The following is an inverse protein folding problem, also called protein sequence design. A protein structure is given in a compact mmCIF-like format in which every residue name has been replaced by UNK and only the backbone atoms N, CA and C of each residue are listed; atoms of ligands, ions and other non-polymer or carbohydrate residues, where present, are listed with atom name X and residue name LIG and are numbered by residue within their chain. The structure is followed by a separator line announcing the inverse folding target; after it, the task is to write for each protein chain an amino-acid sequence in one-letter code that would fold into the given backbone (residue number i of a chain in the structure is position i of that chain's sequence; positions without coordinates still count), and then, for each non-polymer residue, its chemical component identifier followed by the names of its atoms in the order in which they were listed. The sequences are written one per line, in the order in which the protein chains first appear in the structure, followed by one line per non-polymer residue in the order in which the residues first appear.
data_IF_524851266516
#
_entry.id   IF_524851266516
#
_cell.length_a   1.000
_cell.length_b   1.000
_cell.length_c   1.000
_cell.angle_alpha   90.00
_cell.angle_beta   90.00
_cell.angle_gamma   90.00
#
_symmetry.space_group_name_H-M   'P 1'
#
loop_
_entity.id
_entity.type
_entity.pdbx_description
1 polymer ?
#
# COMPACT_ATOMS: atom_id res chain seq x y z
N UNK A 1 5.55 41.85 -11.67
CA UNK A 1 4.23 41.35 -10.88
C UNK A 1 4.06 39.84 -11.53
N UNK A 2 4.34 39.09 -10.79
CA UNK A 2 4.13 37.90 -11.53
C UNK A 2 3.12 37.46 -11.12
N UNK A 3 1.74 36.62 -12.29
CA UNK A 3 0.39 36.79 -11.97
C UNK A 3 0.76 35.04 -11.61
N UNK A 4 0.23 34.60 -10.39
CA UNK A 4 0.14 33.03 -9.53
C UNK A 4 -0.98 32.86 -10.57
N UNK A 5 -0.95 31.37 -11.20
CA UNK A 5 -2.02 30.82 -11.67
C UNK A 5 -2.61 29.63 -10.88
N UNK A 6 -3.57 30.07 -10.35
CA UNK A 6 -4.59 29.21 -9.20
C UNK A 6 -5.16 28.10 -10.27
N UNK A 7 -4.18 27.09 -9.74
CA UNK A 7 -4.77 25.76 -10.21
C UNK A 7 -6.27 25.66 -9.81
N UNK A 8 -7.47 25.67 -10.32
CA UNK A 8 -8.89 25.28 -9.83
C UNK A 8 -8.99 23.95 -10.20
N UNK A 9 -9.24 22.73 -9.71
CA UNK A 9 -9.35 21.66 -9.91
C UNK A 9 -10.54 21.41 -10.51
N UNK A 10 -11.14 21.07 -11.40
CA UNK A 10 -12.44 20.61 -11.92
C UNK A 10 -13.06 20.09 -11.18
N UNK A 11 -14.28 20.39 -10.56
CA UNK A 11 -15.05 19.16 -9.84
C UNK A 11 -15.22 17.98 -10.70
N UNK A 12 -15.47 18.38 -11.94
CA UNK A 12 -15.44 17.25 -12.79
C UNK A 12 -14.29 15.70 -13.02
N UNK A 13 -13.67 16.38 -12.32
CA UNK A 13 -12.07 15.27 -12.39
C UNK A 13 -12.26 14.21 -11.13
N UNK A 14 -12.91 15.04 -9.83
CA UNK A 14 -13.11 14.34 -8.85
C UNK A 14 -14.78 13.59 -8.84
N UNK A 15 -15.57 14.00 -9.73
CA UNK A 15 -16.44 13.13 -9.95
C UNK A 15 -16.43 11.78 -10.72
N UNK A 16 -15.38 11.97 -11.63
CA UNK A 16 -14.93 11.07 -12.64
C UNK A 16 -14.09 10.11 -12.01
N UNK A 17 -12.88 10.47 -10.95
CA UNK A 17 -12.46 9.81 -9.86
C UNK A 17 -13.04 8.83 -9.43
N UNK A 18 -14.36 9.10 -8.29
CA UNK A 18 -15.09 8.75 -7.66
C UNK A 18 -16.14 7.53 -8.78
N UNK A 19 -16.57 7.33 -9.81
CA UNK A 19 -17.16 6.85 -10.80
C UNK A 19 -15.78 5.86 -10.89
N UNK A 20 -14.63 5.91 -11.02
CA UNK A 20 -13.23 4.36 -11.15
C UNK A 20 -13.83 3.95 -10.07
N UNK A 21 -14.14 4.59 -8.91
CA UNK A 21 -14.15 3.61 -7.45
C UNK A 21 -14.73 2.77 -7.30
N UNK A 22 -16.39 3.19 -8.33
CA UNK A 22 -17.35 2.38 -8.23
C UNK A 22 -17.11 1.10 -8.76
N UNK A 23 -16.65 0.96 -10.23
CA UNK A 23 -16.11 -0.19 -10.84
C UNK A 23 -16.19 -1.17 -10.45
N UNK A 24 -16.92 -2.46 -10.69
CA UNK A 24 -16.54 -3.83 -10.43
C UNK A 24 -15.40 -4.52 -10.91
N UNK A 25 -14.28 -4.46 -9.86
CA UNK A 25 -13.39 -5.27 -10.37
C UNK A 25 -13.60 -6.85 -10.72
N UNK A 26 -13.09 -7.14 -12.06
CA UNK A 26 -13.12 -8.39 -12.44
C UNK A 26 -12.20 -9.94 -11.63
N UNK A 27 -13.01 -10.48 -11.30
CA UNK A 27 -12.64 -11.55 -10.03
C UNK A 27 -11.80 -12.56 -11.40
N UNK A 28 -10.67 -12.42 -11.11
CA UNK A 28 -9.46 -13.27 -11.55
C UNK A 28 -9.54 -14.14 -10.66
N UNK A 29 -10.23 -15.56 -11.12
CA UNK A 29 -10.30 -17.06 -10.80
C UNK A 29 -8.77 -17.42 -10.67
N UNK A 30 -8.47 -18.26 -9.73
CA UNK A 30 -7.09 -19.11 -9.58
C UNK A 30 -6.23 -18.98 -8.72
N UNK A 31 -6.27 -18.88 -7.27
CA UNK A 31 -5.62 -19.33 -6.35
C UNK A 31 -4.31 -20.22 -7.58
N UNK A 32 -3.29 -19.93 -7.57
CA UNK A 32 -1.49 -20.34 -7.07
C UNK A 32 -0.81 -19.55 -6.58
N UNK A 33 -0.95 -19.21 -5.71
CA UNK A 33 0.33 -18.47 -4.66
C UNK A 33 1.02 -19.75 -3.77
N UNK A 34 2.73 -19.74 -4.29
CA UNK A 34 3.41 -20.82 -3.81
C UNK A 34 3.57 -20.39 -2.23
N UNK A 35 3.08 -19.56 -1.85
CA UNK A 35 3.20 -19.28 -0.27
C UNK A 35 2.16 -19.56 0.61
N UNK A 36 2.16 -21.04 0.96
CA UNK A 36 1.57 -21.43 2.21
C UNK A 36 1.95 -20.56 3.65
N UNK A 37 0.77 -19.90 4.05
CA UNK A 37 0.90 -19.10 4.79
C UNK A 37 1.07 -19.91 6.07
N UNK A 38 2.15 -20.40 7.20
CA UNK A 38 1.94 -21.62 7.98
C UNK A 38 0.65 -21.45 8.91
N UNK A 39 0.20 -22.72 8.71
CA UNK A 39 -1.15 -22.87 9.26
C UNK A 39 -1.25 -22.42 10.47
N UNK A 40 -0.98 -21.85 11.38
CA UNK A 40 -0.90 -20.94 12.16
C UNK A 40 -2.18 -19.99 12.53
N UNK A 41 -2.28 -19.72 11.52
CA UNK A 41 -3.48 -18.55 11.14
C UNK A 41 -4.75 -18.49 10.50
N UNK A 42 -5.43 -19.46 11.15
CA UNK A 42 -6.36 -19.85 10.37
C UNK A 42 -7.48 -19.67 11.63
N UNK A 43 -7.93 -18.52 11.63
CA UNK A 43 -9.62 -18.40 13.07
C UNK A 43 -8.98 -17.31 13.87
N UNK A 44 -9.79 -16.44 13.43
CA UNK A 44 -11.17 -15.80 14.23
C UNK A 44 -11.22 -14.42 14.15
N UNK A 45 -12.04 -13.82 13.42
CA UNK A 45 -12.78 -12.19 13.61
C UNK A 45 -12.18 -12.11 15.06
N UNK A 46 -11.86 -10.46 15.45
CA UNK A 46 -11.48 -10.15 16.42
C UNK A 46 -10.87 -10.75 17.70
N UNK A 47 -9.87 -9.83 18.27
CA UNK A 47 -9.72 -9.25 19.12
C UNK A 47 -7.79 -8.76 19.21
N UNK A 48 -7.70 -7.19 19.44
CA UNK A 48 -6.46 -6.87 19.83
C UNK A 48 -5.85 -7.44 21.08
N UNK A 49 -5.12 -8.16 21.31
CA UNK A 49 -4.36 -8.46 22.14
C UNK A 49 -3.36 -9.84 22.28
N UNK A 50 -1.94 -9.61 21.91
CA UNK A 50 -0.97 -10.60 21.89
C UNK A 50 0.32 -10.20 22.82
N UNK A 51 0.22 -10.16 23.91
CA UNK A 51 0.99 -10.15 24.74
C UNK A 51 1.56 -11.43 25.31
N UNK A 52 2.65 -12.04 24.38
CA UNK A 52 3.17 -13.48 25.04
C UNK A 52 4.46 -13.94 24.51
N UNK A 53 5.80 -13.92 25.07
CA UNK A 53 6.82 -13.92 24.89
C UNK A 53 7.59 -15.32 23.99
N UNK A 54 6.54 -15.19 22.77
CA UNK A 54 8.25 -15.88 21.94
C UNK A 54 8.62 -14.79 20.60
N UNK A 55 9.51 -14.08 20.81
CA UNK A 55 9.69 -12.76 19.98
C UNK A 55 10.06 -13.17 18.36
N UNK A 56 9.73 -13.89 17.92
CA UNK A 56 9.59 -14.43 16.59
C UNK A 56 9.10 -13.11 15.68
N UNK A 57 10.19 -12.26 15.60
CA UNK A 57 10.15 -10.98 14.64
C UNK A 57 9.38 -11.27 13.24
N UNK A 58 8.51 -10.53 13.63
CA UNK A 58 7.70 -10.64 11.70
C UNK A 58 8.44 -9.72 10.88
N UNK A 59 8.81 -10.51 9.60
CA UNK A 59 9.38 -10.30 8.52
C UNK A 59 8.25 -9.79 7.40
N UNK A 60 8.86 -8.55 7.03
CA UNK A 60 8.02 -7.90 6.36
C UNK A 60 7.93 -8.57 4.86
N UNK A 61 7.06 -8.66 4.43
CA UNK A 61 6.64 -9.56 3.15
C UNK A 61 6.96 -8.74 1.38
N UNK A 62 7.24 -7.77 2.52
CA UNK A 62 7.80 -6.61 0.76
C UNK A 62 9.39 -6.49 0.72
N UNK A 63 9.71 -6.14 1.79
CA UNK A 63 11.42 -6.51 1.68
C UNK A 63 12.11 -6.76 2.90
N UNK A 64 11.56 -8.20 3.47
CA UNK A 64 12.72 -9.11 4.70
C UNK A 64 13.00 -7.82 5.88
N UNK A 65 12.83 -6.55 5.82
CA UNK A 65 12.90 -6.29 7.05
C UNK A 65 12.51 -6.50 8.37
N UNK A 66 12.32 -6.18 9.48
CA UNK A 66 11.55 -6.54 10.75
C UNK A 66 10.45 -6.01 10.70
N UNK A 67 9.17 -6.18 11.01
CA UNK A 67 7.92 -5.91 10.79
C UNK A 67 6.92 -5.92 11.91
N UNK A 68 6.17 -5.59 11.97
CA UNK A 68 4.32 -5.82 12.50
C UNK A 68 3.71 -5.21 11.14
N UNK A 69 2.13 -5.77 12.23
CA UNK A 69 0.98 -5.46 10.91
C UNK A 69 0.53 -3.80 10.82
N UNK A 70 0.64 -3.30 9.64
CA UNK A 70 0.33 -2.70 9.15
C UNK A 70 -1.19 -2.59 7.58
N UNK A 71 -2.17 -1.77 7.61
CA UNK A 71 -2.94 -1.82 6.37
C UNK A 71 -3.30 -2.96 6.00
N UNK A 72 -3.63 -4.02 6.37
CA UNK A 72 -4.14 -5.31 6.56
C UNK A 72 -2.97 -6.59 6.71
N UNK A 73 -1.44 -6.05 5.92
CA UNK A 73 -0.63 -6.84 6.05
C UNK A 73 0.66 -6.49 6.79
N UNK A 74 1.63 -8.13 6.82
CA UNK A 74 2.86 -7.72 7.95
C UNK A 74 3.63 -7.25 7.21
N UNK A 75 4.31 -5.87 7.42
CA UNK A 75 5.28 -5.23 6.65
C UNK A 75 5.88 -4.42 7.69
N UNK A 76 7.06 -3.80 7.16
CA UNK A 76 8.03 -2.98 8.49
C UNK A 76 7.33 -1.27 8.38
N UNK A 77 7.57 -0.83 9.35
CA UNK A 77 7.93 0.69 9.39
C UNK A 77 7.87 1.49 8.31
N UNK A 78 9.65 1.09 7.29
CA UNK A 78 9.43 1.75 5.79
C UNK A 78 8.48 1.35 5.09
N UNK A 79 8.02 0.34 5.28
CA UNK A 79 6.89 -0.13 3.97
C UNK A 79 5.59 0.60 3.94
N UNK A 80 5.42 0.97 5.55
CA UNK A 80 4.38 1.55 5.99
C UNK A 80 4.15 3.14 5.76
N UNK A 81 5.37 3.93 6.35
CA UNK A 81 5.50 4.73 5.96
C UNK A 81 5.49 5.49 4.20
N UNK A 82 6.15 4.18 3.79
CA UNK A 82 6.13 4.41 2.26
C UNK A 82 4.49 4.61 1.77
N UNK A 83 3.72 3.68 1.56
CA UNK A 83 2.49 3.31 0.77
C UNK A 83 1.62 4.23 1.65
N UNK A 84 1.59 4.59 2.73
CA UNK A 84 0.70 6.28 3.07
C UNK A 84 0.85 7.03 2.44
N UNK A 85 2.33 7.63 2.33
CA UNK A 85 2.79 9.14 1.46
C UNK A 85 2.79 8.63 0.05
N UNK A 86 2.87 7.37 -0.86
CA UNK A 86 2.09 7.17 -1.81
C UNK A 86 0.56 7.58 -2.01
N UNK A 87 0.27 6.88 -1.29
CA UNK A 87 -1.27 6.86 -1.50
C UNK A 87 -1.85 7.87 -1.50
N UNK A 88 -1.36 9.22 -0.23
CA UNK A 88 -2.12 10.32 0.06
C UNK A 88 -1.51 11.82 -0.46
N UNK A 89 -0.37 11.31 -1.16
CA UNK A 89 -0.11 12.16 -1.85
C UNK A 89 -0.22 11.86 -3.44
N UNK A 90 -1.10 10.94 -3.29
CA UNK A 90 -1.22 10.75 -5.37
C UNK A 90 0.24 10.18 -6.34
N UNK A 91 1.19 9.86 -4.91
CA UNK A 91 2.37 9.65 -6.07
C UNK A 91 2.35 8.57 -7.19
N UNK A 92 1.51 7.69 -6.70
CA UNK A 92 1.23 6.90 -8.12
C UNK A 92 0.49 7.35 -9.09
N UNK A 93 0.11 7.92 -8.93
CA UNK A 93 -0.66 9.08 -10.58
C UNK A 93 0.24 9.82 -10.97
N UNK A 94 1.30 9.97 -10.52
CA UNK A 94 2.03 11.23 -11.35
C UNK A 94 2.78 10.54 -12.65
N UNK A 95 2.90 11.24 -13.24
CA UNK A 95 3.24 10.30 -14.78
C UNK A 95 4.53 9.70 -14.98
N UNK A 96 5.21 10.32 -14.05
CA UNK A 96 6.77 9.79 -13.93
C UNK A 96 7.22 8.61 -12.85
N UNK A 97 5.95 8.47 -12.64
CA UNK A 97 5.58 7.05 -11.22
C UNK A 97 5.77 6.05 -11.86
N UNK A 98 7.26 5.37 -12.32
CA UNK A 98 7.54 4.78 -13.81
C UNK A 98 8.79 3.58 -12.90
N UNK A 99 9.10 2.33 -13.25
CA UNK A 99 10.17 2.21 -13.17
C UNK A 99 11.35 2.53 -14.07
N UNK A 100 12.30 2.68 -13.22
CA UNK A 100 13.37 3.14 -14.35
C UNK A 100 14.10 1.86 -15.48
N UNK A 101 14.35 0.81 -14.71
CA UNK A 101 14.62 -0.21 -15.47
C UNK A 101 13.51 -0.55 -16.68
N UNK A 102 12.04 0.20 -16.53
CA UNK A 102 11.25 -0.85 -17.38
C UNK A 102 11.24 -2.20 -17.22
N UNK A 103 11.97 -2.81 -16.60
CA UNK A 103 11.60 -4.42 -15.97
C UNK A 103 10.17 -4.66 -15.10
N UNK A 104 9.90 -3.82 -14.34
CA UNK A 104 9.18 -3.74 -13.63
C UNK A 104 9.02 -5.17 -12.43
N UNK A 105 10.41 -5.52 -12.42
CA UNK A 105 10.83 -6.75 -11.49
C UNK A 105 12.27 -6.51 -10.51
N UNK A 106 12.38 -5.11 -9.70
CA UNK A 106 12.99 -4.80 -8.99
C UNK A 106 12.88 -5.46 -7.93
N UNK A 107 14.14 -6.19 -7.21
CA UNK A 107 13.93 -6.89 -6.20
C UNK A 107 13.82 -5.86 -5.19
N UNK A 108 13.29 -6.36 -3.67
CA UNK A 108 12.75 -5.56 -2.99
C UNK A 108 13.50 -6.11 -1.81
N UNK A 109 14.40 -5.30 -1.40
CA UNK A 109 15.33 -5.68 -0.16
C UNK A 109 15.28 -4.75 0.81
N UNK A 110 16.17 -4.42 2.08
CA UNK A 110 15.77 -3.40 2.92
C UNK A 110 16.64 -2.59 2.67
N UNK A 111 18.17 -2.90 1.79
CA UNK A 111 18.95 -1.70 1.16
C UNK A 111 18.64 -1.26 -0.25
N UNK A 112 17.62 -1.98 -0.78
CA UNK A 112 17.23 -1.91 -2.43
C UNK A 112 15.73 -0.94 -2.42
N UNK A 113 14.90 -1.61 -1.54
CA UNK A 113 13.71 -1.08 -1.71
C UNK A 113 13.25 0.69 -1.93
N UNK A 114 14.12 1.20 -1.87
CA UNK A 114 14.04 2.66 -1.82
C UNK A 114 14.72 3.41 -3.56
N UNK A 115 15.35 2.12 -4.25
CA UNK A 115 15.92 2.61 -5.82
C UNK A 115 14.12 2.43 -6.70
N UNK A 116 13.71 1.99 -6.71
CA UNK A 116 12.42 1.47 -7.51
C UNK A 116 11.00 1.98 -6.74
N UNK A 117 10.64 3.04 -6.22
CA UNK A 117 9.40 3.19 -5.80
C UNK A 117 8.29 2.56 -6.42
N UNK A 118 8.24 2.60 -8.01
CA UNK A 118 7.22 2.21 -8.21
C UNK A 118 6.98 0.30 -8.27
N UNK A 119 8.42 -0.04 -8.57
CA UNK A 119 8.15 -1.86 -7.95
C UNK A 119 7.69 -1.86 -6.38
N UNK A 120 8.27 -1.15 -5.49
CA UNK A 120 7.59 -0.75 -4.36
C UNK A 120 6.39 -1.04 -4.07
N UNK A 121 5.77 -0.07 -4.42
CA UNK A 121 4.07 0.25 -4.72
C UNK A 121 3.57 -0.97 -5.16
N UNK A 122 3.96 -1.74 -6.48
CA UNK A 122 3.56 -2.46 -7.19
C UNK A 122 3.74 -4.22 -5.54
N UNK A 123 4.62 -4.43 -5.44
CA UNK A 123 4.76 -5.04 -4.12
C UNK A 123 3.83 -4.93 -2.98
N UNK A 124 3.60 -3.87 -2.18
CA UNK A 124 2.52 -2.91 -1.55
C UNK A 124 1.20 -3.73 -2.00
N UNK A 125 0.90 -3.25 -3.12
CA UNK A 125 -0.98 -3.73 -3.49
C UNK A 125 -0.57 -5.12 -3.97
N UNK A 126 0.19 -5.73 -4.06
CA UNK A 126 0.40 -7.84 -4.52
C UNK A 126 0.13 -8.05 -3.02
N UNK A 127 1.00 -7.66 -2.28
CA UNK A 127 0.55 -8.72 -0.68
C UNK A 127 -0.64 -8.30 0.05
N UNK A 128 -1.64 -7.00 -0.40
CA UNK A 128 -2.70 -6.84 -0.48
C UNK A 128 -3.04 -5.53 1.25
N UNK A 129 -1.72 -4.52 0.78
CA UNK A 129 -2.30 -3.38 1.45
C UNK A 129 -3.55 -2.58 0.78
N UNK A 130 -3.83 -2.42 1.69
CA UNK A 130 -5.57 -1.70 1.46
C UNK A 130 -5.47 -0.06 1.49
N UNK A 131 -5.83 0.20 0.17
CA UNK A 131 -5.82 1.56 -0.04
C UNK A 131 -6.97 2.23 0.67
N UNK A 132 -8.04 1.50 0.42
CA UNK A 132 -9.45 1.88 1.21
C UNK A 132 -9.61 2.27 2.35
N UNK A 133 -8.94 1.09 3.03
CA UNK A 133 -8.91 1.19 4.56
C UNK A 133 -7.80 2.71 4.73
N UNK A 134 -6.79 2.91 4.29
CA UNK A 134 -6.37 4.00 4.64
C UNK A 134 -6.77 5.19 4.40
N UNK A 135 -7.63 5.26 3.22
CA UNK A 135 -8.03 6.57 3.14
C UNK A 135 -9.40 7.13 4.00
N UNK A 136 -9.95 6.15 4.55
CA UNK A 136 -11.09 6.25 5.34
C UNK A 136 -10.21 6.79 6.33
N UNK A 137 -9.49 6.27 7.03
CA UNK A 137 -8.44 7.20 8.07
C UNK A 137 -8.57 8.30 8.19
N UNK A 138 -7.71 8.67 7.17
CA UNK A 138 -7.37 9.85 6.42
C UNK A 138 -8.25 11.63 6.48
N UNK A 139 -9.72 10.48 6.08
CA UNK A 139 -10.70 11.80 5.89
C UNK A 139 -11.17 11.74 7.20
N UNK A 140 -11.25 10.82 8.54
CA UNK A 140 -11.57 10.76 9.71
C UNK A 140 -10.75 11.80 10.41
N UNK A 141 -9.73 12.36 9.70
CA UNK A 141 -8.72 13.25 10.78
C UNK A 141 -8.77 14.81 10.54
N UNK A 142 -9.72 14.79 9.54
CA UNK A 142 -9.86 16.33 9.35
C UNK A 142 -11.85 16.78 9.62
N UNK A 143 -12.16 16.46 10.67
CA UNK A 143 -13.03 16.84 11.24
C UNK A 143 -12.76 17.00 12.86
N UNK A 144 -11.68 17.65 13.00
CA UNK A 144 -11.41 17.87 14.53
C UNK A 144 -11.37 19.55 14.84
#
# INVERSE_FOLDING_TARGET
MVGGRKREIDENSFTKFLEELKAPKNKHDGNNSPFVLPDHIKNNKDKDELDGEDTGRFVCLICGDVAGRHYGVISCEGCKGFFRRTVTLGIDLKPNFKCSTGLEKCKMTKETRNNCPFCRFNACIRIGMDRVALLKRVKNLQIG
#
